data_IF_261005357530
#
_entry.id   IF_261005357530
#
_cell.length_a   1.000
_cell.length_b   1.000
_cell.length_c   1.000
_cell.angle_alpha   90.00
_cell.angle_beta   90.00
_cell.angle_gamma   90.00
#
_symmetry.space_group_name_H-M   'P 1'
#
loop_
_entity.id
_entity.type
_entity.pdbx_description
1 polymer ?
#
# COMPACT_ATOMS: atom_id res chain seq x y z
N UNK A 1 -21.75 -0.91 -14.17
CA UNK A 1 -22.42 -1.63 -13.06
C UNK A 1 -20.42 -2.25 -12.95
N UNK A 2 -19.92 -2.42 -11.74
CA UNK A 2 -18.88 -3.17 -11.67
C UNK A 2 -19.16 -4.70 -11.60
N UNK A 3 -19.06 -5.32 -12.57
CA UNK A 3 -18.92 -7.43 -13.14
C UNK A 3 -18.55 -7.55 -11.53
N UNK A 4 -19.33 -8.51 -11.03
CA UNK A 4 -18.73 -9.60 -9.76
C UNK A 4 -18.37 -10.84 -10.36
N UNK A 5 -16.85 -10.41 -10.16
CA UNK A 5 -16.07 -11.97 -10.56
C UNK A 5 -16.80 -12.98 -10.01
N UNK A 6 -17.25 -13.99 -10.80
CA UNK A 6 -17.94 -15.35 -10.35
C UNK A 6 -16.14 -16.32 -10.10
N UNK A 7 -16.03 -16.50 -9.08
CA UNK A 7 -15.01 -17.62 -8.71
C UNK A 7 -16.52 -18.82 -8.86
N UNK A 8 -16.22 -19.83 -9.56
CA UNK A 8 -16.70 -21.20 -9.93
C UNK A 8 -16.27 -22.06 -8.39
N UNK A 9 -16.14 -21.76 -7.32
CA UNK A 9 -16.20 -22.52 -6.07
C UNK A 9 -17.33 -22.94 -4.90
N UNK A 10 -17.54 -23.94 -4.40
CA UNK A 10 -18.62 -24.92 -4.06
C UNK A 10 -17.90 -24.04 -2.75
N UNK A 11 -16.67 -23.54 -1.72
CA UNK A 11 -17.13 -22.72 -0.64
C UNK A 11 -16.61 -21.47 -1.47
N UNK A 12 -17.92 -20.24 -0.58
CA UNK A 12 -17.30 -18.87 -0.91
C UNK A 12 -16.47 -18.26 -0.42
N UNK A 13 -15.25 -18.04 -1.33
CA UNK A 13 -13.64 -17.24 -1.02
C UNK A 13 -14.40 -15.77 -0.87
N UNK A 14 -13.81 -15.44 0.81
CA UNK A 14 -13.28 -13.58 1.12
C UNK A 14 -12.35 -13.31 -0.48
N UNK A 15 -13.09 -12.44 -0.73
CA UNK A 15 -12.21 -11.56 -1.81
C UNK A 15 -11.85 -10.04 -1.54
N UNK A 16 -10.67 -9.76 -1.32
CA UNK A 16 -10.10 -7.94 -1.28
C UNK A 16 -9.53 -7.68 -2.28
N UNK A 17 -9.90 -6.35 -2.61
CA UNK A 17 -9.20 -5.38 -3.51
C UNK A 17 -7.88 -5.00 -3.03
N UNK A 18 -6.83 -5.18 -3.37
CA UNK A 18 -5.65 -4.39 -2.98
C UNK A 18 -4.98 -3.30 -3.87
N UNK A 19 -5.70 -3.05 -5.00
CA UNK A 19 -5.21 -1.67 -5.62
C UNK A 19 -4.30 -2.07 -6.98
N UNK A 20 -3.84 -1.55 -7.63
CA UNK A 20 -2.54 -1.68 -9.34
C UNK A 20 -3.57 -2.79 -9.44
N UNK A 21 -4.49 -3.18 -9.56
CA UNK A 21 -5.28 -4.52 -10.21
C UNK A 21 -5.07 -5.70 -9.68
N UNK A 22 -4.47 -5.79 -8.33
CA UNK A 22 -4.55 -6.85 -7.43
C UNK A 22 -5.61 -7.34 -6.65
N UNK A 23 -5.93 -8.71 -6.60
CA UNK A 23 -7.39 -9.09 -5.78
C UNK A 23 -6.79 -10.09 -4.80
N UNK A 24 -6.34 -10.32 -3.62
CA UNK A 24 -6.45 -11.09 -2.46
C UNK A 24 -7.66 -11.98 -1.97
N UNK A 25 -7.61 -13.24 -2.54
CA UNK A 25 -8.40 -14.46 -2.19
C UNK A 25 -8.17 -15.23 -1.41
N UNK A 26 -8.94 -15.23 0.03
CA UNK A 26 -8.68 -16.03 1.08
C UNK A 26 -10.19 -16.94 1.23
N UNK A 27 -9.21 -18.41 2.13
CA UNK A 27 -10.17 -19.62 2.23
C UNK A 27 -10.20 -20.14 3.23
N UNK A 28 -11.19 -20.75 3.96
CA UNK A 28 -11.23 -21.33 4.91
C UNK A 28 -10.07 -22.59 5.16
N UNK A 29 -9.64 -23.14 4.33
CA UNK A 29 -8.59 -24.66 3.61
C UNK A 29 -7.89 -23.36 3.19
N UNK A 30 -6.19 -24.52 3.39
CA UNK A 30 -5.08 -23.99 2.17
C UNK A 30 -5.73 -25.48 1.17
N UNK A 31 -5.57 -26.17 1.67
CA UNK A 31 -6.13 -27.36 0.67
C UNK A 31 -7.44 -27.05 -0.64
N UNK A 32 -8.24 -26.37 -0.18
CA UNK A 32 -9.05 -25.69 -1.37
C UNK A 32 -8.42 -24.96 -2.16
N UNK A 33 -7.60 -23.63 -1.51
CA UNK A 33 -7.08 -22.48 -1.90
C UNK A 33 -5.83 -23.29 -2.79
N UNK A 34 -5.40 -24.57 -2.66
CA UNK A 34 -4.31 -25.03 -3.65
C UNK A 34 -5.63 -25.60 -4.60
N UNK A 35 -5.87 -26.48 -4.95
CA UNK A 35 -7.30 -26.65 -6.05
C UNK A 35 -7.29 -25.69 -6.77
N UNK A 36 -7.98 -24.79 -6.49
CA UNK A 36 -8.35 -23.14 -7.18
C UNK A 36 -6.65 -22.64 -7.86
N UNK A 37 -5.90 -22.62 -7.05
CA UNK A 37 -4.56 -22.54 -7.91
C UNK A 37 -3.75 -23.50 -8.93
N UNK A 38 -4.02 -24.98 -8.65
CA UNK A 38 -3.49 -25.68 -9.37
C UNK A 38 -4.17 -25.71 -10.35
N UNK A 39 -5.59 -25.77 -10.20
CA UNK A 39 -6.25 -25.86 -11.85
C UNK A 39 -6.85 -24.13 -12.60
N UNK A 40 -5.67 -23.95 -13.90
CA UNK A 40 -5.91 -22.93 -14.06
C UNK A 40 -6.90 -22.65 -15.26
N UNK A 41 -8.51 -23.93 -15.22
CA UNK A 41 -9.57 -23.21 -15.70
C UNK A 41 -10.12 -22.49 -15.31
N UNK A 42 -9.79 -22.73 -13.90
CA UNK A 42 -10.65 -21.82 -12.64
C UNK A 42 -10.31 -20.19 -12.49
N UNK A 43 -9.60 -20.20 -13.01
CA UNK A 43 -9.32 -18.71 -12.62
C UNK A 43 -8.51 -17.93 -14.60
N UNK A 44 -7.60 -18.31 -15.06
CA UNK A 44 -7.25 -17.87 -16.20
C UNK A 44 -8.09 -17.08 -17.13
N UNK A 45 -9.21 -17.31 -17.43
CA UNK A 45 -10.12 -16.29 -17.67
C UNK A 45 -10.15 -14.72 -17.43
N UNK A 46 -10.33 -15.03 -15.67
CA UNK A 46 -10.26 -13.93 -14.94
C UNK A 46 -9.01 -12.84 -14.70
N UNK A 47 -7.76 -13.77 -14.47
CA UNK A 47 -6.58 -12.89 -13.82
C UNK A 47 -5.12 -14.01 -14.35
N UNK A 48 -4.72 -12.42 -15.04
CA UNK A 48 -3.45 -13.15 -15.71
C UNK A 48 -2.55 -14.03 -15.12
N UNK A 49 -2.55 -13.77 -13.83
CA UNK A 49 -1.80 -14.71 -12.98
C UNK A 49 -2.26 -15.24 -11.81
N UNK A 50 -1.98 -16.46 -10.71
CA UNK A 50 -2.41 -16.20 -9.59
C UNK A 50 -1.17 -17.04 -8.69
N UNK A 51 -1.13 -16.74 -7.82
CA UNK A 51 0.08 -17.45 -6.75
C UNK A 51 -0.45 -17.69 -5.61
N UNK A 52 -0.33 -18.34 -4.76
CA UNK A 52 -0.28 -18.75 -3.21
C UNK A 52 0.17 -17.40 -2.32
N UNK A 53 -1.04 -17.13 -1.50
CA UNK A 53 -0.27 -16.04 -0.39
C UNK A 53 0.62 -16.56 0.49
N UNK A 54 1.23 -15.75 1.03
CA UNK A 54 2.64 -15.72 1.68
C UNK A 54 3.61 -16.42 1.77
N UNK A 55 4.43 -16.85 0.35
CA UNK A 55 5.70 -16.75 -0.24
C UNK A 55 6.31 -16.03 -0.49
N UNK A 56 5.76 -14.77 -0.46
CA UNK A 56 6.59 -13.40 -0.49
C UNK A 56 5.77 -12.67 -0.09
N UNK A 57 5.82 -11.64 1.05
CA UNK A 57 5.45 -10.28 0.85
C UNK A 57 6.50 -9.92 -0.28
N UNK A 58 5.65 -9.50 -1.10
CA UNK A 58 5.63 -8.64 -2.53
C UNK A 58 6.23 -7.32 -1.61
N UNK A 59 7.44 -6.87 -1.29
CA UNK A 59 8.00 -6.09 -1.21
C UNK A 59 7.17 -4.25 -1.69
N UNK A 60 6.38 -4.37 -0.72
CA UNK A 60 4.86 -3.30 -0.61
C UNK A 60 5.85 -2.13 -0.48
N UNK A 61 5.58 -1.40 -0.92
CA UNK A 61 5.96 0.38 -0.52
C UNK A 61 4.50 0.48 0.19
N UNK A 62 4.39 0.94 1.47
CA UNK A 62 3.70 1.09 2.58
C UNK A 62 3.66 2.55 2.81
N UNK A 63 2.66 3.82 2.45
CA UNK A 63 2.12 4.78 2.81
C UNK A 63 2.65 5.17 4.22
N UNK A 64 3.46 5.85 4.95
CA UNK A 64 3.51 6.55 6.57
C UNK A 64 3.82 8.04 6.67
N UNK A 65 3.92 8.20 7.91
CA UNK A 65 3.18 9.92 8.00
C UNK A 65 4.51 9.81 9.00
N UNK A 66 5.43 10.75 8.30
CA UNK A 66 6.44 11.51 9.38
C UNK A 66 5.70 12.82 9.94
N UNK A 67 5.67 13.39 11.43
CA UNK A 67 5.49 14.30 11.86
C UNK A 67 6.78 15.20 12.26
N UNK A 68 7.13 16.49 11.96
CA UNK A 68 8.00 17.14 11.74
C UNK A 68 7.38 18.21 12.84
N UNK A 69 8.26 18.53 14.13
CA UNK A 69 7.82 19.91 15.25
C UNK A 69 8.87 20.07 16.23
N UNK A 70 8.37 21.95 15.62
CA UNK A 70 9.25 22.72 16.05
C UNK A 70 10.40 23.18 14.79
N UNK A 71 10.17 23.30 13.76
CA UNK A 71 10.46 23.94 12.51
C UNK A 71 10.58 25.23 12.53
N UNK A 72 11.81 25.95 12.48
CA UNK A 72 11.90 27.33 12.05
C UNK A 72 11.22 27.36 10.52
N UNK A 73 10.18 28.54 10.47
CA UNK A 73 9.69 29.07 9.61
C UNK A 73 10.66 29.42 8.26
N UNK A 74 11.87 29.99 8.42
CA UNK A 74 12.89 29.93 7.83
C UNK A 74 13.00 28.91 6.75
N UNK A 75 13.14 27.66 7.35
CA UNK A 75 13.29 26.20 6.92
C UNK A 75 12.23 25.70 6.10
N UNK A 76 11.16 26.60 6.09
CA UNK A 76 9.80 26.08 5.98
C UNK A 76 9.00 26.01 4.27
N UNK A 77 10.27 25.06 3.86
CA UNK A 77 10.30 24.79 2.13
C UNK A 77 10.16 23.69 1.89
N UNK A 78 9.52 23.97 0.50
CA UNK A 78 9.38 22.37 -0.34
C UNK A 78 10.73 21.41 0.08
N UNK A 79 11.85 22.35 -0.89
CA UNK A 79 13.62 21.80 -0.58
C UNK A 79 13.38 21.15 0.48
N UNK A 80 13.74 21.78 1.74
CA UNK A 80 14.05 21.47 3.13
C UNK A 80 13.31 20.35 3.32
N UNK A 81 12.30 20.57 2.82
CA UNK A 81 10.95 19.29 3.21
C UNK A 81 11.90 18.28 2.32
N UNK A 82 12.15 18.23 1.43
CA UNK A 82 12.35 17.20 0.57
C UNK A 82 13.81 16.83 1.00
N UNK A 83 14.29 17.61 1.51
CA UNK A 83 16.08 17.21 2.20
C UNK A 83 15.87 16.42 3.18
N UNK A 84 15.36 16.75 4.12
CA UNK A 84 15.02 15.82 5.62
C UNK A 84 14.25 14.50 5.23
N UNK A 85 13.16 14.45 4.17
CA UNK A 85 12.56 12.66 3.91
C UNK A 85 13.78 12.68 2.73
N UNK A 86 14.14 12.90 2.12
CA UNK A 86 15.14 12.47 0.44
C UNK A 86 16.22 11.53 1.35
N UNK A 87 16.63 11.85 2.45
CA UNK A 87 17.42 11.10 3.71
C UNK A 87 16.87 9.76 3.90
N UNK A 88 15.34 9.47 4.25
CA UNK A 88 14.82 8.36 4.50
C UNK A 88 14.36 7.74 3.61
N UNK A 89 13.45 8.24 2.39
CA UNK A 89 12.80 7.79 1.36
C UNK A 89 12.02 8.79 0.28
N UNK A 90 11.44 8.29 -0.71
CA UNK A 90 10.56 8.67 -1.49
C UNK A 90 9.04 9.38 -0.76
N UNK A 91 9.05 10.85 -1.57
CA UNK A 91 7.64 11.60 -0.81
C UNK A 91 6.88 11.37 -2.01
N UNK A 92 5.58 10.97 -1.47
CA UNK A 92 4.73 10.81 -2.61
C UNK A 92 3.30 11.53 -2.86
N UNK A 93 3.73 13.15 -2.55
CA UNK A 93 2.49 13.99 -2.84
C UNK A 93 3.02 15.11 -2.61
N UNK A 94 2.34 16.22 -2.58
CA UNK A 94 2.91 18.06 -2.65
C UNK A 94 3.10 17.88 -1.23
N UNK A 95 3.57 18.67 -0.60
CA UNK A 95 3.72 18.70 0.59
C UNK A 95 2.67 20.00 1.02
N UNK A 96 1.69 19.75 1.60
CA UNK A 96 0.32 20.51 2.15
C UNK A 96 0.84 21.88 2.30
N UNK A 97 0.06 23.08 1.18
CA UNK A 97 0.16 24.18 1.22
C UNK A 97 0.31 25.07 1.82
N UNK A 98 1.56 25.74 2.26
CA UNK A 98 2.32 26.51 3.74
C UNK A 98 0.86 27.29 3.67
N UNK A 99 0.10 27.75 2.14
CA UNK A 99 -0.86 29.46 2.47
C UNK A 99 -1.91 29.23 3.18
N UNK A 100 -2.21 27.83 3.57
CA UNK A 100 -3.67 27.36 3.99
C UNK A 100 -3.44 27.09 5.28
N UNK A 101 -1.99 27.14 5.75
CA UNK A 101 -1.79 26.43 7.24
C UNK A 101 -1.88 27.41 8.66
N UNK A 102 -2.61 27.25 9.69
CA UNK A 102 -2.99 28.19 10.36
C UNK A 102 -1.24 27.56 11.61
N UNK A 103 -1.16 25.69 11.40
CA UNK A 103 -0.66 25.56 12.23
C UNK A 103 0.87 25.42 11.78
N UNK A 104 2.07 26.12 12.01
CA UNK A 104 3.20 25.76 11.64
C UNK A 104 3.99 25.34 12.43
N UNK A 105 3.49 25.18 13.49
CA UNK A 105 4.13 24.34 14.74
C UNK A 105 4.59 22.87 14.22
N UNK A 106 4.07 21.97 13.39
CA UNK A 106 3.74 20.82 13.25
C UNK A 106 3.67 21.08 11.40
N UNK A 107 4.36 19.88 10.58
CA UNK A 107 4.38 19.41 9.32
C UNK A 107 4.41 18.29 9.65
N UNK A 108 3.34 16.95 8.48
CA UNK A 108 3.16 16.06 8.51
C UNK A 108 3.88 15.42 7.15
N UNK A 109 4.13 14.77 6.75
CA UNK A 109 4.45 14.24 5.09
C UNK A 109 4.80 13.00 5.20
N UNK A 110 3.92 12.39 4.05
CA UNK A 110 3.51 11.37 3.51
C UNK A 110 4.97 10.78 2.72
N UNK A 111 5.42 9.48 3.19
CA UNK A 111 6.32 9.12 2.55
C UNK A 111 5.96 8.18 2.40
N UNK A 112 6.46 7.04 1.37
CA UNK A 112 6.57 5.88 1.20
C UNK A 112 7.81 5.06 0.97
N UNK A 113 7.64 3.74 1.95
CA UNK A 113 8.53 3.20 2.53
C UNK A 113 8.56 1.59 2.20
N UNK A 114 9.58 0.71 1.95
CA UNK A 114 9.67 -0.64 1.72
C UNK A 114 9.75 -1.31 2.89
N UNK A 115 10.30 -0.75 3.91
CA UNK A 115 10.61 -1.16 5.54
C UNK A 115 9.47 -0.94 6.73
N UNK A 116 9.24 -2.43 6.94
CA UNK A 116 7.93 -2.59 8.09
C UNK A 116 8.19 -2.01 9.40
N UNK A 117 9.84 -1.41 9.63
CA UNK A 117 10.26 -1.34 10.96
C UNK A 117 10.01 0.65 11.28
N UNK A 118 9.57 0.58 13.00
CA UNK A 118 9.49 2.44 13.02
C UNK A 118 10.97 3.05 12.60
N UNK A 119 10.54 4.36 12.06
CA UNK A 119 11.67 5.46 11.10
C UNK A 119 12.28 5.79 12.09
N UNK A 120 11.99 5.43 13.44
CA UNK A 120 12.81 6.11 14.46
C UNK A 120 13.19 5.22 15.79
N UNK A 121 13.35 4.16 15.66
CA UNK A 121 14.07 2.91 15.97
C UNK A 121 15.62 3.05 15.73
#
# INVERSE_FOLDING_TARGET
MPTLISIHIEHRPSVKYLGGMLALISFDSTVVARELLENERNWKDTFKWMKMGFTEVTKFEHVTWIRIVGLSLRIWNNSNFSAIVGKIRKIMGPIDHITNRVDLSVVKLAILTDKLTKLND
#
